data_IF_054675798518
#
_entry.id   IF_054675798518
#
_cell.length_a   1.000
_cell.length_b   1.000
_cell.length_c   1.000
_cell.angle_alpha   90.00
_cell.angle_beta   90.00
_cell.angle_gamma   90.00
#
_symmetry.space_group_name_H-M   'P 1'
#
loop_
_entity.id
_entity.type
_entity.pdbx_description
1 polymer ?
#
# COMPACT_ATOMS: atom_id res chain seq x y z
N UNK A 1 17.66 -28.79 -6.15
CA UNK A 1 18.44 -28.86 -4.54
C UNK A 1 19.65 -29.71 -4.26
N UNK A 2 20.53 -30.02 -4.99
CA UNK A 2 21.92 -29.95 -4.68
C UNK A 2 22.39 -28.61 -5.04
N UNK A 3 22.07 -27.90 -5.70
CA UNK A 3 23.01 -26.63 -5.84
C UNK A 3 22.84 -25.54 -4.84
N UNK A 4 21.68 -25.38 -3.64
CA UNK A 4 21.46 -24.54 -2.87
C UNK A 4 22.17 -24.74 -1.69
N UNK A 5 22.81 -26.66 -1.54
CA UNK A 5 23.76 -27.12 -0.53
C UNK A 5 24.68 -26.76 -1.23
N UNK A 6 24.85 -26.68 -1.71
CA UNK A 6 26.68 -26.54 -2.32
C UNK A 6 26.90 -24.89 -2.31
N UNK A 7 25.87 -24.16 -2.95
CA UNK A 7 25.81 -22.53 -2.71
C UNK A 7 25.80 -22.20 -1.18
N UNK A 8 25.05 -22.80 -0.38
CA UNK A 8 25.44 -22.87 1.46
C UNK A 8 26.73 -23.58 2.12
N UNK A 9 26.89 -24.60 1.31
CA UNK A 9 28.17 -25.24 1.78
C UNK A 9 29.87 -24.33 1.36
N UNK A 10 29.55 -23.35 0.34
CA UNK A 10 30.04 -22.42 0.03
C UNK A 10 30.34 -21.10 0.31
N UNK A 11 29.22 -21.00 1.11
CA UNK A 11 29.08 -20.02 2.13
C UNK A 11 29.73 -20.20 3.76
N UNK A 12 29.29 -21.38 3.94
CA UNK A 12 29.87 -22.08 5.18
C UNK A 12 31.74 -22.33 5.11
N UNK A 13 31.85 -22.37 3.82
CA UNK A 13 33.91 -22.93 3.69
C UNK A 13 34.11 -21.73 3.80
N UNK A 14 33.99 -20.47 3.94
CA UNK A 14 34.44 -18.88 3.94
C UNK A 14 34.51 -18.51 5.20
N UNK A 15 34.10 -19.19 6.34
CA UNK A 15 33.77 -18.60 7.51
C UNK A 15 34.43 -19.38 8.42
N UNK A 16 35.45 -20.20 8.06
CA UNK A 16 36.16 -21.18 8.70
C UNK A 16 37.65 -20.87 8.80
N UNK A 17 37.88 -19.49 9.58
CA UNK A 17 39.31 -18.85 9.40
C UNK A 17 38.96 -17.72 10.32
N UNK A 18 38.91 -17.94 11.40
CA UNK A 18 39.16 -16.97 12.55
C UNK A 18 38.15 -16.21 12.92
N UNK A 19 37.76 -16.04 14.08
CA UNK A 19 37.12 -14.83 15.10
C UNK A 19 36.80 -13.79 14.71
N UNK A 20 35.97 -12.90 14.51
CA UNK A 20 35.91 -11.47 13.72
C UNK A 20 37.01 -11.22 15.22
N UNK A 21 37.09 -9.86 14.55
CA UNK A 21 38.18 -8.84 15.63
C UNK A 21 36.88 -8.64 16.93
N UNK A 22 35.54 -8.64 16.19
CA UNK A 22 34.30 -7.98 17.02
C UNK A 22 34.36 -9.04 18.03
N UNK A 23 34.34 -10.33 17.75
CA UNK A 23 34.30 -11.83 18.88
C UNK A 23 34.88 -11.36 19.40
N UNK A 24 36.41 -10.84 19.57
CA UNK A 24 37.46 -10.65 20.34
C UNK A 24 37.58 -10.04 20.92
N UNK A 25 36.60 -8.63 21.13
CA UNK A 25 36.61 -7.30 22.01
C UNK A 25 34.84 -7.52 22.54
N UNK A 26 34.15 -8.34 22.32
CA UNK A 26 33.20 -8.36 22.97
C UNK A 26 32.94 -9.26 24.18
N UNK A 27 32.80 -9.12 25.56
CA UNK A 27 32.83 -9.57 26.59
C UNK A 27 31.33 -10.10 26.80
N UNK A 28 30.83 -11.45 27.09
CA UNK A 28 29.75 -11.71 27.71
C UNK A 28 29.42 -11.33 28.72
N UNK A 29 28.38 -10.70 29.10
CA UNK A 29 27.89 -9.96 30.70
C UNK A 29 26.59 -10.27 30.55
N UNK A 30 26.54 -10.83 32.05
CA UNK A 30 25.67 -11.68 32.64
C UNK A 30 24.30 -10.35 33.40
N UNK A 31 25.37 -9.29 33.46
CA UNK A 31 24.75 -7.89 33.94
C UNK A 31 25.51 -6.25 33.16
N UNK A 32 24.64 -5.65 32.88
CA UNK A 32 25.23 -4.19 32.15
C UNK A 32 24.47 -3.51 33.34
N UNK A 33 24.90 -2.36 34.06
CA UNK A 33 24.43 -1.20 34.73
C UNK A 33 24.51 -0.29 34.05
N UNK A 34 23.05 0.25 33.82
CA UNK A 34 22.59 1.91 33.16
C UNK A 34 23.17 2.91 34.28
N UNK A 35 24.75 3.53 34.08
CA UNK A 35 24.57 4.83 34.66
C UNK A 35 24.94 5.88 33.70
N UNK A 36 24.47 7.04 34.66
CA UNK A 36 24.81 7.95 33.66
C UNK A 36 23.65 8.38 32.45
N UNK A 37 24.77 9.01 31.51
CA UNK A 37 23.52 8.97 30.23
C UNK A 37 23.36 7.51 29.88
N UNK A 38 23.40 6.68 29.83
CA UNK A 38 23.27 5.76 29.40
C UNK A 38 21.62 5.39 30.21
N UNK A 39 21.16 5.78 31.37
CA UNK A 39 20.08 5.30 32.02
C UNK A 39 18.95 6.39 31.51
N UNK A 40 19.15 7.70 31.18
CA UNK A 40 18.94 8.88 30.54
C UNK A 40 18.03 8.23 29.21
N UNK A 41 19.24 7.73 28.47
CA UNK A 41 18.74 7.18 26.89
C UNK A 41 18.10 5.91 26.83
N UNK A 42 17.95 5.07 27.75
CA UNK A 42 16.82 4.13 28.05
C UNK A 42 15.56 4.81 28.43
N UNK A 43 15.70 5.99 29.30
CA UNK A 43 14.17 6.26 29.61
C UNK A 43 13.97 6.85 28.67
N UNK A 44 14.53 7.87 27.48
CA UNK A 44 14.35 8.31 26.02
C UNK A 44 13.59 7.49 25.56
N UNK A 45 14.45 6.64 24.84
CA UNK A 45 13.76 5.31 23.96
C UNK A 45 12.52 4.80 24.59
N UNK A 46 12.30 4.19 25.69
CA UNK A 46 11.38 3.79 26.40
C UNK A 46 10.43 4.47 26.04
N UNK A 47 10.34 6.16 26.69
CA UNK A 47 9.25 7.21 26.37
C UNK A 47 8.58 7.06 24.92
N UNK A 48 9.29 7.04 24.11
CA UNK A 48 9.57 7.27 22.60
C UNK A 48 8.81 6.03 21.95
N UNK A 49 9.40 4.96 22.52
CA UNK A 49 8.74 3.48 22.11
C UNK A 49 6.85 3.58 22.91
N UNK A 50 6.76 4.39 24.01
CA UNK A 50 5.69 4.05 24.24
C UNK A 50 4.13 5.21 23.74
N UNK A 51 5.14 6.00 23.34
CA UNK A 51 4.12 7.26 22.56
C UNK A 51 3.96 6.49 21.03
N UNK A 52 5.15 5.78 20.58
CA UNK A 52 4.79 4.90 19.38
C UNK A 52 3.93 4.02 19.33
N UNK A 53 3.86 2.93 20.25
CA UNK A 53 3.03 2.00 21.21
C UNK A 53 1.30 2.28 20.91
N UNK A 54 1.23 3.61 21.62
CA UNK A 54 -0.15 3.96 21.95
C UNK A 54 -0.84 4.86 20.51
N UNK A 55 0.05 5.26 19.86
CA UNK A 55 -0.20 5.89 18.62
C UNK A 55 -0.28 5.20 17.80
N UNK A 56 -0.01 3.56 17.24
CA UNK A 56 0.21 2.79 16.50
C UNK A 56 -0.97 1.68 17.02
N UNK A 57 -1.62 1.80 18.24
CA UNK A 57 -2.59 0.78 18.78
C UNK A 57 -4.21 1.56 18.41
N UNK A 58 -3.83 3.20 18.60
CA UNK A 58 -5.35 4.04 18.43
C UNK A 58 -5.11 4.32 17.04
N UNK A 59 -4.30 3.99 15.98
CA UNK A 59 -4.89 3.84 14.48
C UNK A 59 -5.16 2.80 14.20
N UNK A 60 -4.79 1.76 14.45
CA UNK A 60 -4.85 0.40 14.35
C UNK A 60 -6.06 0.15 14.56
N UNK A 61 -6.87 0.40 16.18
CA UNK A 61 -8.13 0.26 16.30
C UNK A 61 -9.11 1.12 15.67
N UNK A 62 -8.35 2.45 15.28
CA UNK A 62 -9.79 3.18 14.24
C UNK A 62 -9.58 2.68 12.87
N UNK A 63 -8.52 2.24 12.24
CA UNK A 63 -9.15 1.33 11.37
C UNK A 63 -9.50 0.00 11.44
N UNK A 64 -9.08 -0.88 12.03
CA UNK A 64 -10.09 -2.21 12.39
C UNK A 64 -11.60 -1.91 12.59
N UNK A 65 -11.87 -0.76 13.16
CA UNK A 65 -13.13 -0.13 13.59
C UNK A 65 -14.32 0.21 12.15
N UNK A 66 -12.89 0.69 11.56
CA UNK A 66 -13.62 1.07 10.45
C UNK A 66 -13.42 -0.11 9.02
N UNK A 67 -12.38 -0.94 9.10
CA UNK A 67 -12.72 -2.30 8.34
C UNK A 67 -14.04 -3.12 8.85
N UNK A 68 -14.64 -2.91 9.68
CA UNK A 68 -15.42 -3.66 10.43
C UNK A 68 -16.83 -2.94 9.95
N UNK A 69 -17.02 -1.77 10.35
CA UNK A 69 -17.85 -0.93 9.98
C UNK A 69 -18.24 -0.01 8.62
N UNK A 70 -17.53 -1.21 7.58
CA UNK A 70 -17.23 0.11 6.51
C UNK A 70 -18.33 0.36 5.72
N UNK A 71 -19.61 -0.63 6.02
CA UNK A 71 -20.94 0.12 4.96
C UNK A 71 -21.64 1.05 5.67
N UNK A 72 -21.09 2.28 7.04
CA UNK A 72 -21.66 2.75 7.30
C UNK A 72 -20.98 3.96 6.59
N UNK A 73 -19.65 3.76 6.31
CA UNK A 73 -18.40 5.05 5.93
C UNK A 73 -18.14 4.90 4.43
N UNK A 74 -18.44 3.73 3.69
CA UNK A 74 -17.80 3.75 2.29
C UNK A 74 -18.53 3.16 1.73
N UNK A 75 -18.92 2.97 0.09
CA UNK A 75 -19.77 2.38 -0.71
C UNK A 75 -18.74 1.07 -1.10
N UNK A 76 -17.77 0.68 -0.96
CA UNK A 76 -16.77 -0.53 -0.88
C UNK A 76 -16.27 -1.24 0.20
N UNK A 77 -15.48 -1.89 0.21
CA UNK A 77 -15.41 -2.42 1.51
C UNK A 77 -13.55 -1.15 1.87
N UNK A 78 -13.47 -1.48 3.20
CA UNK A 78 -11.81 -0.32 2.57
C UNK A 78 -11.05 -1.57 2.77
N UNK A 79 -11.01 -2.68 2.88
CA UNK A 79 -10.06 -3.70 3.07
C UNK A 79 -9.69 -4.19 1.52
N UNK A 80 -10.62 -4.15 0.47
CA UNK A 80 -10.02 -3.92 -1.14
C UNK A 80 -9.00 -2.86 -1.48
N UNK A 81 -8.75 -2.02 -0.40
CA UNK A 81 -7.55 -0.95 -0.80
C UNK A 81 -6.46 -1.34 -0.35
N UNK A 82 -5.55 -1.74 -1.64
CA UNK A 82 -4.26 -2.74 -1.30
C UNK A 82 -3.18 -1.61 -0.65
N UNK A 83 -3.23 -0.44 -0.50
CA UNK A 83 -2.29 0.56 -0.12
C UNK A 83 -2.45 0.57 1.04
N UNK A 84 -4.18 1.05 1.74
CA UNK A 84 -4.66 0.85 3.51
C UNK A 84 -3.96 -0.56 3.86
N UNK A 85 -4.45 -2.04 3.20
CA UNK A 85 -3.67 -3.17 3.58
C UNK A 85 -2.07 -3.09 4.03
N UNK A 86 -1.50 -2.65 2.79
CA UNK A 86 -0.23 -2.62 3.66
C UNK A 86 0.37 -1.79 4.50
N UNK A 87 -0.38 -0.20 4.46
CA UNK A 87 0.37 0.18 5.95
C UNK A 87 -0.56 -0.29 6.99
N UNK A 88 -1.46 -1.04 7.02
CA UNK A 88 -2.55 -1.37 8.64
C UNK A 88 -1.30 -2.65 8.80
N UNK A 89 -0.76 -3.57 7.43
CA UNK A 89 0.40 -4.41 8.06
C UNK A 89 1.70 -3.33 8.58
N UNK A 90 2.40 -2.75 8.15
CA UNK A 90 3.51 -1.53 8.45
C UNK A 90 3.39 -1.66 10.35
N UNK A 91 2.03 -0.62 10.33
CA UNK A 91 1.45 -0.15 11.41
C UNK A 91 1.76 -1.69 12.97
N UNK A 92 1.32 -3.07 12.31
CA UNK A 92 1.10 -3.99 12.90
C UNK A 92 2.80 -4.14 13.30
N UNK A 93 3.60 -4.28 12.29
CA UNK A 93 4.70 -5.01 12.74
C UNK A 93 5.54 -3.25 13.74
N UNK A 94 5.43 -2.38 12.98
CA UNK A 94 5.61 -1.06 14.04
C UNK A 94 5.59 -1.43 15.34
N UNK A 95 4.15 -1.50 15.90
CA UNK A 95 3.35 -2.25 16.95
C UNK A 95 4.42 -3.43 17.86
N UNK A 96 5.40 -4.10 16.89
CA UNK A 96 5.75 -5.62 17.67
C UNK A 96 7.02 -4.41 17.85
N UNK A 97 7.61 -3.89 17.01
CA UNK A 97 9.05 -3.17 17.26
C UNK A 97 9.01 -2.11 18.35
N UNK A 98 7.75 -1.10 18.97
CA UNK A 98 7.56 -0.45 19.90
C UNK A 98 7.71 -1.28 20.78
N UNK A 99 6.77 -2.17 21.29
CA UNK A 99 6.70 -3.37 22.39
C UNK A 99 8.35 -3.67 22.61
N UNK A 100 9.04 -4.16 21.97
CA UNK A 100 10.97 -4.32 21.84
C UNK A 100 11.89 -3.11 22.69
N UNK A 101 11.21 -1.95 22.75
CA UNK A 101 11.81 -0.94 22.60
C UNK A 101 11.45 0.08 23.77
N UNK A 102 9.96 -0.11 24.29
CA UNK A 102 9.51 0.04 25.80
C UNK A 102 10.11 -0.95 26.56
N UNK A 103 11.05 -1.95 26.32
CA UNK A 103 10.86 -3.06 27.52
C UNK A 103 12.56 -2.05 28.01
N UNK A 104 12.90 -1.17 27.46
CA UNK A 104 13.78 -0.32 27.88
C UNK A 104 13.40 0.80 28.83
N UNK A 105 12.28 0.81 29.24
CA UNK A 105 11.43 1.46 30.47
C UNK A 105 11.68 0.68 31.38
N UNK A 106 11.48 -0.94 31.69
CA UNK A 106 12.05 -1.81 32.52
C UNK A 106 13.24 -2.14 33.15
N UNK A 107 14.28 -1.61 31.88
CA UNK A 107 15.60 -2.11 32.23
C UNK A 107 15.70 -0.28 33.11
N UNK A 108 15.01 0.61 32.84
CA UNK A 108 15.35 2.02 33.34
C UNK A 108 15.24 1.52 34.75
N UNK A 109 14.11 1.20 35.36
CA UNK A 109 13.23 0.86 36.52
C UNK A 109 14.42 0.16 37.46
N UNK A 110 15.31 -0.65 36.70
CA UNK A 110 16.11 -1.78 37.60
C UNK A 110 17.62 -1.28 37.54
N UNK A 111 17.51 -0.17 36.99
CA UNK A 111 18.94 0.40 36.60
C UNK A 111 20.34 -0.85 35.79
N UNK A 112 19.80 -1.83 35.53
CA UNK A 112 20.50 -2.38 35.25
C UNK A 112 19.79 -3.79 33.88
N UNK A 113 20.83 -4.19 33.16
CA UNK A 113 19.59 -4.73 31.95
C UNK A 113 20.79 -6.11 32.37
N UNK A 114 19.53 -7.58 32.43
CA UNK A 114 20.08 -9.19 32.81
C UNK A 114 19.91 -9.82 31.93
N UNK A 115 20.78 -10.66 31.42
CA UNK A 115 21.08 -12.01 30.62
C UNK A 115 19.63 -12.87 31.41
N UNK A 116 19.48 -13.56 30.56
CA UNK A 116 18.82 -15.03 31.54
C UNK A 116 17.10 -14.63 31.84
N UNK A 117 16.85 -13.17 31.56
CA UNK A 117 15.50 -12.83 32.09
C UNK A 117 14.24 -12.61 31.08
N UNK A 118 13.21 -13.43 31.26
CA UNK A 118 12.46 -13.06 29.95
C UNK A 118 12.28 -11.88 29.21
N UNK A 119 12.61 -10.75 30.21
CA UNK A 119 12.50 -9.38 30.03
C UNK A 119 13.60 -9.53 28.27
N UNK A 120 14.45 -9.97 28.55
CA UNK A 120 15.57 -10.05 27.66
C UNK A 120 15.36 -10.88 26.28
N UNK A 121 15.04 -11.72 26.91
CA UNK A 121 14.64 -12.87 25.53
C UNK A 121 13.58 -12.32 24.47
N UNK A 122 12.31 -11.32 25.32
CA UNK A 122 11.26 -10.81 25.03
C UNK A 122 11.48 -9.75 24.29
N UNK A 123 12.94 -9.27 24.31
CA UNK A 123 13.44 -7.83 23.91
C UNK A 123 13.98 -8.10 22.35
N UNK A 124 14.79 -9.48 22.83
CA UNK A 124 15.70 -9.31 22.03
C UNK A 124 14.84 -9.78 20.51
N UNK A 125 13.72 -10.58 20.73
CA UNK A 125 13.21 -11.77 19.68
C UNK A 125 11.96 -10.47 19.46
N UNK A 126 11.48 -9.53 20.07
CA UNK A 126 10.52 -8.30 19.30
C UNK A 126 11.38 -7.44 18.48
N UNK A 127 12.74 -7.08 18.55
CA UNK A 127 13.65 -6.36 18.26
C UNK A 127 13.90 -7.03 16.73
N UNK A 128 14.11 -8.50 17.02
CA UNK A 128 14.91 -9.10 16.02
C UNK A 128 13.54 -8.90 14.52
N UNK A 129 12.51 -9.26 15.29
CA UNK A 129 11.10 -9.23 14.34
C UNK A 129 10.90 -8.20 13.58
N UNK A 130 11.03 -6.81 14.60
CA UNK A 130 10.49 -5.75 14.34
C UNK A 130 11.13 -5.19 13.41
N UNK A 131 12.09 -4.77 13.90
CA UNK A 131 12.99 -3.82 13.09
C UNK A 131 13.28 -4.32 11.56
N UNK A 132 13.94 -5.88 11.37
CA UNK A 132 13.74 -6.14 10.15
C UNK A 132 12.45 -5.96 9.25
N UNK A 133 11.49 -6.32 9.71
CA UNK A 133 9.80 -6.69 9.47
C UNK A 133 9.35 -5.22 8.43
N UNK A 134 9.56 -4.29 9.74
CA UNK A 134 9.23 -2.75 9.75
C UNK A 134 9.71 -2.22 7.73
N UNK A 135 11.27 -2.37 8.02
CA UNK A 135 11.79 -2.56 6.93
C UNK A 135 11.08 -2.99 5.49
N UNK A 136 11.00 -4.69 5.52
CA UNK A 136 10.20 -5.43 4.43
C UNK A 136 9.04 -4.78 4.50
N UNK A 137 8.55 -4.15 5.39
CA UNK A 137 6.89 -4.05 4.49
C UNK A 137 7.12 -2.47 3.41
N UNK A 138 7.96 -1.42 4.43
CA UNK A 138 8.57 -0.13 3.70
C UNK A 138 8.89 -0.70 1.97
N UNK A 139 9.44 -1.81 1.97
CA UNK A 139 10.12 -2.19 0.65
C UNK A 139 8.71 -2.89 0.11
N UNK A 140 7.89 -3.63 0.72
CA UNK A 140 6.49 -3.72 0.04
C UNK A 140 6.05 -2.75 -0.29
N UNK A 141 5.66 -1.83 0.36
CA UNK A 141 4.70 -0.71 0.07
C UNK A 141 5.72 0.19 -1.45
N UNK A 142 7.03 -0.20 -1.43
CA UNK A 142 7.59 0.76 -2.26
C UNK A 142 7.32 -0.26 -3.60
N UNK A 143 7.75 -1.70 -3.37
CA UNK A 143 7.49 -2.74 -4.79
C UNK A 143 6.30 -2.76 -5.36
N UNK A 144 4.99 -2.42 -4.21
CA UNK A 144 3.78 -2.42 -5.18
C UNK A 144 3.77 -1.00 -5.60
N UNK A 145 4.10 0.21 -4.96
CA UNK A 145 3.55 1.26 -5.88
C UNK A 145 4.70 1.19 -6.95
N UNK A 146 5.62 1.10 -7.19
CA UNK A 146 6.59 0.42 -8.11
C UNK A 146 5.79 -0.05 -9.53
N UNK A 147 5.40 -1.42 -8.75
CA UNK A 147 4.92 -1.96 -9.91
C UNK A 147 3.52 -1.68 -10.35
N UNK A 148 2.59 -0.37 -9.73
CA UNK A 148 1.83 0.14 -10.70
C UNK A 148 2.12 1.19 -11.48
N UNK A 149 3.29 2.25 -10.98
CA UNK A 149 3.47 3.23 -11.45
C UNK A 149 4.20 2.64 -13.08
N UNK A 150 4.96 1.66 -12.75
CA UNK A 150 5.95 1.03 -14.17
C UNK A 150 4.41 0.35 -15.08
N UNK A 151 3.98 -0.53 -14.59
CA UNK A 151 2.95 -1.61 -15.24
C UNK A 151 2.05 -1.23 -15.62
N UNK A 152 1.32 0.07 -14.44
CA UNK A 152 -0.42 0.68 -15.05
C UNK A 152 -1.28 -0.50 -14.79
N UNK A 153 -1.07 -1.31 -13.75
CA UNK A 153 -2.27 -2.13 -13.11
C UNK A 153 -1.47 -2.40 -11.67
N UNK A 154 -3.16 -2.08 -10.90
CA UNK A 154 -3.09 -3.14 -9.54
C UNK A 154 -2.92 -4.67 -9.70
N UNK A 155 -2.28 -5.35 -8.52
CA UNK A 155 -2.04 -6.37 -8.61
C UNK A 155 -3.56 -7.14 -8.20
N UNK A 156 -3.67 -8.42 -8.56
CA UNK A 156 -5.00 -8.94 -8.21
C UNK A 156 -5.10 -9.42 -6.86
N UNK A 157 -5.86 -8.88 -6.22
CA UNK A 157 -6.18 -9.10 -5.06
C UNK A 157 -5.64 -10.64 -4.08
N UNK A 158 -6.06 -11.30 -4.63
CA UNK A 158 -5.37 -12.88 -4.06
C UNK A 158 -4.20 -12.82 -4.55
N UNK A 159 -3.46 -12.01 -5.33
CA UNK A 159 -1.68 -12.37 -5.28
C UNK A 159 -1.23 -11.51 -4.27
N UNK A 160 -2.18 -10.11 -4.04
CA UNK A 160 -1.27 -9.51 -3.34
C UNK A 160 -1.73 -9.96 -2.05
N UNK A 161 -2.97 -10.31 -1.14
CA UNK A 161 -3.11 -10.95 -0.46
C UNK A 161 -1.37 -12.18 0.22
N UNK A 162 -1.77 -13.08 -0.65
CA UNK A 162 -0.82 -14.53 -0.36
C UNK A 162 0.80 -13.80 -0.43
N UNK A 163 1.36 -12.63 -1.11
CA UNK A 163 2.17 -11.62 -0.94
C UNK A 163 2.73 -10.84 0.74
N UNK A 164 1.58 -10.48 0.84
CA UNK A 164 1.38 -10.58 2.78
C UNK A 164 1.29 -11.47 3.41
N UNK A 165 0.85 -12.40 3.18
CA UNK A 165 0.69 -13.56 4.13
C UNK A 165 1.97 -13.92 3.87
N UNK A 166 2.77 -14.42 2.75
CA UNK A 166 4.35 -15.06 2.93
C UNK A 166 5.30 -13.81 3.15
N UNK A 167 5.30 -12.41 3.29
CA UNK A 167 5.80 -11.70 3.78
C UNK A 167 6.01 -11.72 5.59
N UNK A 168 4.93 -11.93 5.96
CA UNK A 168 4.40 -12.53 7.66
C UNK A 168 5.16 -13.53 7.70
N UNK A 169 5.15 -14.34 7.05
CA UNK A 169 5.94 -16.08 7.20
C UNK A 169 7.03 -16.08 7.47
N UNK A 170 8.02 -15.23 6.13
CA UNK A 170 9.13 -15.11 5.91
C UNK A 170 9.60 -14.05 7.44
N UNK A 171 8.67 -13.13 7.47
CA UNK A 171 9.61 -12.30 9.11
C UNK A 171 9.88 -12.74 10.17
N UNK A 172 8.41 -13.95 10.44
CA UNK A 172 8.60 -14.87 11.28
C UNK A 172 9.43 -16.11 11.52
N UNK A 173 9.81 -16.40 10.29
CA UNK A 173 10.88 -17.46 9.76
C UNK A 173 12.68 -16.57 10.58
N UNK A 174 12.45 -15.30 9.84
CA UNK A 174 13.49 -14.93 10.21
C UNK A 174 13.70 -14.70 12.10
N UNK A 175 12.87 -14.17 12.56
CA UNK A 175 12.92 -14.41 14.17
C UNK A 175 13.34 -15.57 14.83
N UNK A 176 12.36 -16.77 14.29
CA UNK A 176 12.36 -17.96 15.00
C UNK A 176 13.88 -19.06 14.70
N UNK A 177 14.62 -18.32 13.66
CA UNK A 177 15.78 -19.23 13.03
C UNK A 177 17.08 -19.36 14.48
N UNK A 178 16.79 -17.75 14.89
CA UNK A 178 17.93 -18.00 16.24
C UNK A 178 17.89 -18.36 17.33
N UNK A 179 16.22 -18.58 17.28
CA UNK A 179 15.53 -19.14 18.74
C UNK A 179 15.85 -20.81 18.69
N UNK A 180 15.76 -21.53 17.49
CA UNK A 180 15.70 -22.66 16.87
C UNK A 180 16.99 -23.38 17.02
N UNK A 181 18.29 -22.04 16.73
CA UNK A 181 19.64 -22.45 16.89
C UNK A 181 20.12 -22.60 18.19
N UNK A 182 19.93 -21.48 18.99
CA UNK A 182 20.83 -21.26 20.18
C UNK A 182 19.82 -21.43 21.49
N UNK A 183 18.33 -21.77 20.99
CA UNK A 183 17.16 -21.82 22.68
C UNK A 183 17.61 -20.37 23.45
N UNK A 184 17.73 -20.79 24.74
CA UNK A 184 17.62 -19.48 25.48
C UNK A 184 18.75 -18.74 25.57
N UNK A 185 20.12 -18.89 24.69
CA UNK A 185 20.99 -18.46 24.85
C UNK A 185 20.85 -17.43 23.48
N UNK A 186 19.70 -17.33 22.60
CA UNK A 186 19.54 -16.69 21.34
C UNK A 186 19.65 -15.34 21.61
N UNK A 187 19.41 -14.30 23.01
CA UNK A 187 19.35 -13.20 22.95
C UNK A 187 20.41 -12.63 24.30
N UNK A 188 21.49 -12.05 24.13
CA UNK A 188 21.99 -11.59 24.96
C UNK A 188 22.30 -10.28 25.02
N UNK A 189 22.83 -9.40 26.30
CA UNK A 189 23.21 -8.26 26.02
C UNK A 189 24.20 -7.67 25.28
N UNK A 190 23.52 -7.23 24.21
CA UNK A 190 24.47 -6.63 22.80
C UNK A 190 25.70 -5.32 23.34
N UNK A 191 26.44 -5.20 22.19
CA UNK A 191 27.56 -3.47 22.37
C UNK A 191 26.54 -2.73 22.62
N UNK A 192 25.12 -2.44 22.00
CA UNK A 192 24.13 -1.72 22.45
C UNK A 192 23.65 -1.71 23.88
N UNK A 193 23.97 -2.28 24.83
CA UNK A 193 23.36 -2.06 26.40
C UNK A 193 21.81 -3.02 26.12
N UNK A 194 21.17 -3.26 24.94
CA UNK A 194 19.73 -3.94 24.99
C UNK A 194 20.01 -5.44 24.57
N UNK A 195 19.35 -6.35 25.37
CA UNK A 195 18.84 -7.60 24.74
C UNK A 195 18.79 -7.78 23.40
N UNK A 196 19.95 -8.40 22.28
CA UNK A 196 19.64 -8.98 21.27
C UNK A 196 20.32 -9.73 20.90
N UNK A 197 20.45 -10.56 19.36
CA UNK A 197 21.36 -11.52 18.79
C UNK A 197 22.97 -11.57 18.95
N UNK A 198 23.74 -12.47 19.41
CA UNK A 198 24.82 -12.83 19.96
C UNK A 198 26.21 -12.12 19.04
N UNK A 199 26.63 -11.05 19.55
CA UNK A 199 27.74 -10.61 18.36
C UNK A 199 29.19 -11.69 17.96
N UNK A 200 28.65 -13.19 18.52
CA UNK A 200 29.52 -14.27 18.18
C UNK A 200 29.16 -14.67 17.23
N UNK A 201 27.62 -14.55 16.65
CA UNK A 201 27.41 -15.47 15.98
C UNK A 201 26.85 -14.37 14.72
N UNK A 202 28.18 -13.67 13.91
CA UNK A 202 27.92 -12.52 13.10
C UNK A 202 27.18 -12.86 11.80
N UNK A 203 27.45 -14.10 11.27
CA UNK A 203 26.83 -15.10 9.85
C UNK A 203 25.47 -14.63 10.34
N UNK A 204 24.92 -15.01 11.29
CA UNK A 204 23.40 -15.25 11.43
C UNK A 204 22.76 -13.84 11.91
N UNK A 205 23.36 -13.00 12.35
CA UNK A 205 22.96 -11.14 12.30
C UNK A 205 23.08 -10.89 10.86
N UNK A 206 24.27 -11.07 10.43
CA UNK A 206 23.98 -10.63 9.12
C UNK A 206 22.34 -10.84 7.93
N UNK A 207 22.96 -12.44 8.07
CA UNK A 207 21.79 -13.06 6.87
C UNK A 207 20.75 -12.99 7.78
N UNK A 208 20.47 -13.26 9.12
CA UNK A 208 19.17 -13.37 9.69
C UNK A 208 18.45 -11.52 10.31
N UNK A 209 19.07 -10.57 9.49
CA UNK A 209 18.52 -9.38 9.88
C UNK A 209 19.33 -8.64 8.94
N UNK A 210 20.53 -8.21 9.19
CA UNK A 210 20.90 -7.23 8.43
C UNK A 210 21.06 -6.78 6.87
N UNK A 211 21.05 -8.02 6.52
CA UNK A 211 20.65 -8.14 5.21
C UNK A 211 19.40 -7.41 4.10
N UNK A 212 18.54 -8.05 5.47
CA UNK A 212 17.15 -7.81 4.96
C UNK A 212 17.04 -6.29 5.32
N UNK A 213 17.48 -5.65 5.96
CA UNK A 213 17.27 -4.12 6.32
C UNK A 213 17.82 -3.23 5.26
N UNK A 214 19.00 -4.10 4.65
CA UNK A 214 19.84 -2.91 3.94
C UNK A 214 19.51 -3.21 2.30
N UNK A 215 18.55 -4.02 2.12
CA UNK A 215 18.51 -5.22 1.24
C UNK A 215 16.89 -3.76 0.73
N UNK A 216 15.98 -3.57 2.21
CA UNK A 216 15.20 -2.77 2.35
C UNK A 216 15.42 -1.01 2.32
N UNK A 217 16.28 -0.75 2.77
CA UNK A 217 16.96 0.24 2.49
C UNK A 217 17.42 0.91 1.13
N UNK A 218 19.05 0.07 0.17
CA UNK A 218 19.27 0.47 -0.62
C UNK A 218 18.05 -0.11 -1.76
N UNK A 219 16.57 -0.80 -1.81
CA UNK A 219 16.25 -0.93 -2.54
C UNK A 219 15.43 -0.50 -2.61
N UNK A 220 14.33 0.38 -1.73
CA UNK A 220 13.73 1.63 -1.67
C UNK A 220 14.12 2.85 -2.58
N UNK A 221 14.86 3.26 -1.94
CA UNK A 221 16.08 4.33 -2.70
C UNK A 221 16.56 4.07 -4.11
N UNK A 222 16.50 2.84 -4.64
CA UNK A 222 16.78 2.54 -5.76
C UNK A 222 15.50 2.73 -6.95
N UNK A 223 14.31 1.96 -6.20
CA UNK A 223 12.99 1.79 -7.14
C UNK A 223 12.74 3.51 -6.52
N UNK A 224 12.72 4.06 -6.16
CA UNK A 224 12.52 5.49 -6.11
C UNK A 224 12.80 6.42 -7.10
N UNK A 225 13.95 6.15 -7.15
CA UNK A 225 14.95 6.92 -8.17
C UNK A 225 14.61 6.38 -9.43
N UNK A 226 14.59 5.16 -9.82
CA UNK A 226 14.21 4.62 -10.85
C UNK A 226 12.44 5.17 -11.17
N UNK A 227 11.81 5.47 -10.46
CA UNK A 227 9.90 5.78 -10.06
C UNK A 227 10.02 7.21 -11.01
N UNK A 228 11.14 8.11 -10.23
CA UNK A 228 11.70 9.54 -10.31
C UNK A 228 12.06 9.91 -11.88
N UNK A 229 13.01 8.95 -12.18
CA UNK A 229 13.05 8.94 -13.87
C UNK A 229 12.35 9.00 -14.78
N UNK A 230 11.27 7.74 -14.48
CA UNK A 230 10.22 7.15 -15.89
C UNK A 230 9.07 7.88 -15.18
N UNK A 231 8.94 8.94 -14.68
CA UNK A 231 8.03 9.25 -14.79
C UNK A 231 8.30 10.95 -15.18
N UNK A 232 9.37 11.18 -14.75
CA UNK A 232 10.08 12.74 -15.24
C UNK A 232 9.64 12.30 -16.84
N UNK A 233 10.29 11.22 -17.19
CA UNK A 233 10.49 10.96 -18.73
C UNK A 233 9.11 10.59 -20.12
N UNK A 234 8.14 10.24 -19.20
CA UNK A 234 6.68 10.23 -19.01
C UNK A 234 6.28 11.46 -19.46
N UNK A 235 6.67 12.39 -18.19
CA UNK A 235 5.72 13.45 -18.03
C UNK A 235 6.25 14.46 -19.24
N UNK A 236 7.16 14.43 -19.65
CA UNK A 236 8.07 15.15 -20.81
C UNK A 236 7.38 14.77 -22.13
N UNK A 237 7.09 13.36 -22.06
CA UNK A 237 6.62 12.78 -23.41
C UNK A 237 5.16 13.23 -23.45
N UNK A 238 4.66 13.26 -22.46
CA UNK A 238 2.87 13.35 -22.21
C UNK A 238 2.52 15.38 -22.48
N UNK A 239 3.83 15.90 -22.35
CA UNK A 239 3.74 17.52 -22.50
C UNK A 239 3.41 17.51 -24.27
N UNK A 240 4.05 16.53 -24.87
CA UNK A 240 3.44 16.50 -26.05
C UNK A 240 2.18 15.85 -26.70
N UNK A 241 1.38 15.41 -26.09
CA UNK A 241 0.21 14.65 -26.20
C UNK A 241 -0.96 15.43 -25.51
N UNK A 242 -2.19 15.17 -25.72
CA UNK A 242 -3.65 15.53 -25.02
C UNK A 242 -3.98 15.94 -23.80
N UNK A 243 -4.27 16.86 -23.13
CA UNK A 243 -4.93 17.70 -21.99
C UNK A 243 -5.33 16.60 -20.94
N UNK A 244 -6.06 15.86 -21.70
CA UNK A 244 -5.90 14.67 -20.87
C UNK A 244 -5.19 13.36 -19.89
N UNK A 245 -4.18 13.26 -20.95
CA UNK A 245 -3.16 12.81 -20.05
C UNK A 245 -2.18 13.23 -19.54
N UNK A 246 -2.31 14.78 -19.45
CA UNK A 246 -1.66 15.43 -18.62
C UNK A 246 -1.93 15.51 -16.86
N UNK A 247 -3.57 15.55 -16.82
CA UNK A 247 -3.97 15.60 -15.63
C UNK A 247 -3.79 14.01 -14.98
N UNK A 248 -4.13 13.11 -15.48
CA UNK A 248 -3.85 11.65 -15.35
C UNK A 248 -2.29 11.54 -14.41
N UNK A 249 -1.30 12.30 -15.16
CA UNK A 249 -0.01 12.05 -14.86
C UNK A 249 0.34 12.98 -13.82
N UNK A 250 -0.23 14.33 -13.57
CA UNK A 250 -0.15 15.09 -12.44
C UNK A 250 -0.61 14.54 -11.37
N UNK A 251 -1.39 13.85 -11.13
CA UNK A 251 -2.00 13.56 -10.07
C UNK A 251 -1.42 11.76 -10.06
N UNK A 252 -0.78 11.00 -10.66
CA UNK A 252 -0.12 9.68 -10.23
C UNK A 252 1.49 10.64 -9.44
N UNK A 253 1.69 11.64 -10.13
CA UNK A 253 3.07 12.16 -9.62
C UNK A 253 2.95 12.60 -8.32
N UNK A 254 1.74 13.15 -7.77
CA UNK A 254 1.00 13.36 -6.47
C UNK A 254 0.69 12.11 -5.75
N UNK A 255 0.37 11.04 -6.32
CA UNK A 255 0.11 9.70 -5.25
C UNK A 255 1.72 9.50 -5.11
N UNK A 256 2.17 9.07 -5.95
CA UNK A 256 3.98 9.10 -5.60
C UNK A 256 4.86 9.50 -4.80
N UNK A 257 4.47 11.10 -5.09
CA UNK A 257 5.00 12.11 -3.86
C UNK A 257 4.55 11.50 -2.74
N UNK A 258 3.48 11.19 -2.45
CA UNK A 258 2.63 11.02 -1.11
C UNK A 258 3.30 9.34 -0.67
N UNK A 259 3.65 9.01 -1.66
CA UNK A 259 4.25 7.68 -1.40
C UNK A 259 5.86 7.26 -1.32
N UNK A 260 6.56 8.23 -1.00
CA UNK A 260 8.23 8.24 -1.05
C UNK A 260 8.44 9.03 0.02
N UNK A 261 6.95 9.38 0.97
CA UNK A 261 7.01 9.75 2.51
C UNK A 261 7.09 8.67 3.13
N UNK A 262 6.80 7.87 3.51
CA UNK A 262 6.79 6.60 3.78
C UNK A 262 8.66 6.03 4.05
N UNK A 263 9.33 5.49 2.93
CA UNK A 263 10.36 4.84 3.04
C UNK A 263 11.54 6.02 3.37
N UNK A 264 11.30 7.44 2.69
CA UNK A 264 12.49 8.62 3.00
C UNK A 264 12.44 8.41 4.83
N UNK A 265 10.96 8.46 5.83
CA UNK A 265 10.94 8.54 7.34
C UNK A 265 12.04 7.62 7.37
N UNK A 266 11.78 6.04 6.98
CA UNK A 266 11.93 4.83 7.75
C UNK A 266 13.55 5.01 7.07
N UNK A 267 14.11 5.25 6.13
CA UNK A 267 15.59 6.11 5.93
C UNK A 267 16.35 6.51 7.05
N UNK A 268 15.85 7.74 6.96
CA UNK A 268 15.86 9.21 8.11
C UNK A 268 16.41 8.19 9.77
N UNK A 269 15.13 7.37 9.82
CA UNK A 269 15.33 7.01 11.25
C UNK A 269 16.40 5.52 11.48
N UNK A 270 16.14 4.53 10.91
CA UNK A 270 16.63 3.39 10.72
C UNK A 270 18.40 3.57 10.44
N UNK A 271 18.50 4.43 9.30
CA UNK A 271 20.26 4.60 8.76
C UNK A 271 21.49 4.80 9.73
N UNK A 272 20.87 5.67 10.89
CA UNK A 272 21.70 5.73 11.53
C UNK A 272 21.64 4.43 12.54
N UNK A 273 20.68 3.41 12.95
CA UNK A 273 21.05 2.30 13.58
C UNK A 273 21.96 1.16 12.67
N UNK A 274 21.17 1.34 11.52
CA UNK A 274 21.87 0.60 10.38
C UNK A 274 23.59 0.66 10.06
N UNK A 275 23.82 1.54 9.83
CA UNK A 275 25.22 2.36 10.23
C UNK A 275 26.33 1.99 11.57
N UNK A 276 25.46 2.58 12.52
CA UNK A 276 26.43 2.13 13.78
C UNK A 276 25.84 0.58 13.70
N UNK A 277 25.53 -0.48 13.59
CA UNK A 277 26.21 -1.74 13.39
C UNK A 277 26.86 -2.38 12.17
N UNK A 278 27.21 -0.98 11.11
CA UNK A 278 27.73 -1.93 10.28
C UNK A 278 29.17 -1.31 10.58
N UNK A 279 29.53 0.12 11.52
CA UNK A 279 30.46 0.34 11.93
C UNK A 279 31.50 -1.08 12.66
N UNK A 280 30.46 -1.33 13.73
CA UNK A 280 30.62 -2.36 14.51
C UNK A 280 31.33 -3.70 13.82
N UNK A 281 30.73 -4.20 12.58
CA UNK A 281 30.96 -5.10 12.07
C UNK A 281 32.68 -5.00 11.07
N UNK A 282 33.34 -3.46 11.50
CA UNK A 282 33.67 -3.27 10.64
C UNK A 282 35.01 -3.48 11.77
N UNK A 283 35.32 -3.88 13.30
CA UNK A 283 35.73 -3.38 14.60
C UNK A 283 35.55 -2.41 15.05
N UNK A 284 34.83 -1.35 14.29
CA UNK A 284 35.15 0.20 15.04
C UNK A 284 33.85 0.37 15.77
N UNK A 285 33.52 -0.22 17.10
CA UNK A 285 32.04 -0.31 17.49
C UNK A 285 31.75 1.46 17.87
N UNK A 286 30.73 2.36 17.58
CA UNK A 286 30.62 3.33 18.02
C UNK A 286 29.73 3.30 19.31
N UNK A 287 30.42 4.68 19.98
CA UNK A 287 29.78 4.92 21.72
C UNK A 287 28.27 4.54 21.78
N UNK A 288 28.07 3.90 23.28
CA UNK A 288 27.00 3.57 23.85
C UNK A 288 25.85 4.68 23.96
N UNK A 289 26.02 5.89 23.73
CA UNK A 289 25.31 6.91 23.51
C UNK A 289 24.84 7.13 22.42
N UNK A 290 25.56 6.79 21.61
CA UNK A 290 25.06 6.82 19.53
C UNK A 290 24.39 5.43 19.70
N UNK A 291 24.43 4.33 19.84
CA UNK A 291 23.44 3.33 20.07
C UNK A 291 21.79 3.80 20.58
N UNK A 292 21.88 4.27 21.95
CA UNK A 292 21.25 5.04 22.65
C UNK A 292 20.30 5.99 21.49
N UNK A 293 20.60 6.73 20.69
CA UNK A 293 20.34 8.01 20.04
C UNK A 293 19.70 6.96 19.02
N UNK A 294 20.29 6.44 18.14
CA UNK A 294 19.85 5.70 17.12
C UNK A 294 18.51 4.84 17.71
N UNK A 295 18.66 4.10 18.68
CA UNK A 295 17.53 3.21 19.37
C UNK A 295 16.44 4.27 19.35
N UNK A 296 16.25 5.78 20.11
CA UNK A 296 15.64 6.42 20.21
C UNK A 296 14.37 6.65 18.76
N UNK A 297 15.73 7.19 17.83
CA UNK A 297 15.05 7.16 15.93
C UNK A 297 14.22 5.59 15.93
N UNK A 298 14.90 4.84 15.74
CA UNK A 298 14.36 3.30 15.79
C UNK A 298 12.69 3.18 16.20
N UNK A 299 12.94 3.66 17.90
CA UNK A 299 11.20 3.37 18.40
C UNK A 299 10.15 4.42 18.09
N UNK A 300 10.72 5.72 17.38
CA UNK A 300 10.11 6.74 16.84
C UNK A 300 9.19 6.32 15.45
N UNK A 301 9.88 5.21 14.62
CA UNK A 301 9.00 4.91 13.55
C UNK A 301 7.79 4.72 13.49
N UNK A 302 6.96 4.08 14.58
CA UNK A 302 5.92 3.62 14.62
C UNK A 302 4.92 5.08 14.89
N UNK A 303 5.19 5.77 15.73
CA UNK A 303 4.89 7.22 15.33
C UNK A 303 4.64 8.26 14.53
N UNK A 304 5.79 8.22 13.78
CA UNK A 304 6.08 8.78 12.06
C UNK A 304 5.05 8.13 11.21
N UNK A 305 5.15 6.57 10.61
CA UNK A 305 3.89 6.22 9.88
C UNK A 305 2.71 6.34 10.33
N UNK A 306 1.89 6.83 11.98
CA UNK A 306 0.92 7.05 12.36
C UNK A 306 0.65 8.50 11.68
N UNK A 307 1.53 9.53 11.70
CA UNK A 307 1.57 10.62 11.68
C UNK A 307 1.77 11.42 10.25
N UNK A 308 2.10 10.04 9.69
CA UNK A 308 2.24 9.78 7.67
C UNK A 308 0.91 9.62 7.73
N UNK A 309 0.47 8.64 7.62
CA UNK A 309 -1.20 8.10 7.63
C UNK A 309 -1.82 9.07 7.87
N UNK A 310 -1.86 9.83 9.25
CA UNK A 310 -3.23 10.58 9.50
C UNK A 310 -2.94 12.20 9.00
N UNK A 311 -1.32 12.55 7.93
CA UNK A 311 -1.46 13.74 6.86
C UNK A 311 -2.03 13.59 5.61
N UNK A 312 -1.91 12.35 5.34
CA UNK A 312 -1.83 11.81 4.11
C UNK A 312 -3.00 10.52 3.35
N UNK A 313 -3.90 10.35 4.67
CA UNK A 313 -4.85 9.37 4.48
C UNK A 313 -6.33 10.52 3.57
N UNK A 314 -6.40 11.70 3.58
CA UNK A 314 -7.32 11.77 2.40
C UNK A 314 -6.71 12.50 0.97
N UNK A 315 -5.50 12.34 0.85
CA UNK A 315 -4.92 11.97 -1.01
C UNK A 315 -4.90 10.76 -0.58
N UNK A 316 -4.66 9.74 -0.18
CA UNK A 316 -4.58 8.21 0.06
C UNK A 316 -5.55 7.96 -0.44
N UNK A 317 -7.02 8.18 -0.13
CA UNK A 317 -8.27 7.07 -0.12
C UNK A 317 -8.55 8.12 -1.27
N UNK A 318 -8.76 9.17 -1.36
CA UNK A 318 -9.67 9.80 -2.76
C UNK A 318 -8.75 9.59 -4.01
N UNK A 319 -7.36 9.44 -3.97
CA UNK A 319 -6.78 9.50 -5.54
C UNK A 319 -6.91 7.77 -6.23
N UNK A 320 -7.13 6.80 -5.21
CA UNK A 320 -6.63 5.66 -5.23
C UNK A 320 -8.24 4.70 -5.86
N UNK A 321 -9.06 5.23 -5.69
CA UNK A 321 -10.22 5.00 -5.82
C UNK A 321 -10.85 5.76 -7.62
N UNK A 322 -10.41 7.09 -7.62
CA UNK A 322 -10.44 7.38 -9.26
C UNK A 322 -9.73 7.01 -10.36
N UNK A 323 -8.58 6.22 -9.89
CA UNK A 323 -7.33 5.54 -11.15
C UNK A 323 -8.16 3.70 -11.39
N UNK A 324 -9.08 3.55 -10.62
CA UNK A 324 -10.04 2.00 -10.63
C UNK A 324 -11.34 2.89 -11.89
N UNK A 325 -11.69 4.12 -11.58
CA UNK A 325 -13.15 4.16 -11.98
C UNK A 325 -12.69 4.39 -13.56
N UNK A 326 -11.65 5.55 -13.16
CA UNK A 326 -10.94 5.80 -14.63
C UNK A 326 -10.70 4.58 -15.94
N UNK A 327 -10.11 4.11 -14.93
CA UNK A 327 -9.07 2.66 -16.20
C UNK A 327 -10.55 2.16 -16.37
N UNK A 328 -11.86 1.90 -15.68
CA UNK A 328 -13.04 1.02 -16.08
C UNK A 328 -13.82 1.75 -17.23
N UNK A 329 -14.14 2.79 -17.26
CA UNK A 329 -14.42 4.15 -18.17
C UNK A 329 -13.45 3.79 -19.25
N UNK A 330 -12.41 3.86 -19.23
CA UNK A 330 -10.94 3.46 -20.69
C UNK A 330 -11.46 2.74 -21.41
N UNK A 331 -11.54 1.42 -20.58
CA UNK A 331 -11.73 0.27 -21.33
C UNK A 331 -13.30 0.00 -21.73
N UNK A 332 -14.19 0.53 -21.31
CA UNK A 332 -15.48 0.46 -21.88
C UNK A 332 -15.42 1.21 -23.08
N UNK A 333 -14.98 2.16 -23.52
CA UNK A 333 -14.98 3.09 -24.48
C UNK A 333 -13.91 2.76 -26.00
N UNK A 334 -13.06 1.63 -25.50
CA UNK A 334 -12.26 1.34 -26.76
C UNK A 334 -12.81 0.45 -27.65
N UNK A 335 -14.00 0.05 -27.94
CA UNK A 335 -14.91 -0.64 -28.42
C UNK A 335 -15.79 -0.09 -29.66
N UNK A 336 -16.08 1.07 -29.42
CA UNK A 336 -17.07 1.75 -29.85
C UNK A 336 -16.55 3.03 -31.11
N UNK A 337 -15.56 3.03 -31.32
CA UNK A 337 -14.55 4.19 -32.23
C UNK A 337 -14.05 3.43 -33.52
N UNK A 338 -13.94 2.17 -33.72
CA UNK A 338 -13.26 2.11 -35.29
C UNK A 338 -13.91 3.12 -35.97
N UNK A 339 -12.59 4.03 -36.62
CA UNK A 339 -12.79 4.48 -37.63
C UNK A 339 -12.39 3.60 -38.90
N UNK A 340 -13.19 3.19 -39.28
CA UNK A 340 -13.40 2.51 -40.77
C UNK A 340 -12.79 3.98 -41.68
N UNK A 341 -11.58 4.56 -42.15
CA UNK A 341 -11.21 5.29 -42.88
C UNK A 341 -11.42 4.61 -44.42
N UNK A 342 -12.65 4.38 -44.92
CA UNK A 342 -12.33 3.70 -46.57
C UNK A 342 -12.43 4.90 -47.38
N UNK A 343 -11.23 5.20 -47.74
CA UNK A 343 -10.97 6.21 -49.11
C UNK A 343 -11.52 5.77 -50.26
N UNK A 344 -12.15 6.39 -50.51
CA UNK A 344 -12.67 6.08 -51.90
C UNK A 344 -11.22 6.60 -52.88
N UNK A 345 -11.00 5.70 -53.12
CA UNK A 345 -9.47 5.94 -54.69
C UNK A 345 -10.29 5.20 -55.69
N UNK A 346 -11.21 5.74 -56.44
CA UNK A 346 -11.45 5.38 -57.69
C UNK A 346 -10.02 4.95 -58.41
N UNK A 347 -9.78 3.33 -58.72
CA UNK A 347 -9.23 3.19 -59.92
C UNK A 347 -9.26 1.67 -60.42
N UNK A 348 -9.66 1.97 -61.46
CA UNK A 348 -10.05 0.75 -62.95
C UNK A 348 -9.13 -0.40 -62.32
N UNK A 349 -9.11 -1.91 -62.41
CA UNK A 349 -8.81 -2.67 -62.95
C UNK A 349 -9.37 -4.19 -62.19
N UNK A 350 -9.37 -4.67 -63.32
CA UNK A 350 -10.34 -6.30 -63.41
C UNK A 350 -9.39 -7.44 -62.79
N UNK A 351 -10.71 -8.32 -62.50
CA UNK A 351 -10.68 -9.47 -62.44
C UNK A 351 -10.18 -9.95 -60.87
N UNK A 352 -10.47 -11.29 -60.33
CA UNK A 352 -10.66 -12.47 -60.01
C UNK A 352 -11.74 -13.22 -59.12
N UNK A 353 -11.92 -14.25 -59.27
CA UNK A 353 -13.30 -14.88 -59.08
C UNK A 353 -12.58 -16.15 -58.17
N UNK A 354 -13.24 -16.38 -56.80
CA UNK A 354 -14.01 -17.70 -55.99
C UNK A 354 -13.85 -16.84 -55.00
N UNK A 355 -15.03 -17.34 -53.58
CA UNK A 355 -16.02 -18.35 -54.09
C UNK A 355 -16.35 -19.40 -53.28
N UNK A 356 -17.33 -19.34 -52.23
CA UNK A 356 -17.46 -20.18 -50.92
C UNK A 356 -18.83 -19.63 -49.81
N UNK A 357 -19.68 -19.99 -50.52
CA UNK A 357 -20.58 -21.15 -50.04
C UNK A 357 -21.14 -18.91 -48.46
N UNK A 358 -23.11 -19.37 -48.80
CA UNK A 358 -24.25 -19.35 -48.34
C UNK A 358 -24.09 -19.83 -46.92
N UNK A 359 -24.91 -18.94 -46.59
CA UNK A 359 -26.26 -19.25 -45.89
C UNK A 359 -27.32 -18.23 -44.85
N UNK A 360 -28.18 -18.17 -45.90
CA UNK A 360 -29.15 -16.80 -45.35
C UNK A 360 -30.65 -17.22 -44.86
N UNK A 361 -30.98 -16.64 -43.87
CA UNK A 361 -32.45 -16.54 -43.30
C UNK A 361 -33.03 -14.66 -43.47
N UNK A 362 -33.92 -14.79 -44.80
CA UNK A 362 -34.86 -13.52 -45.18
C UNK A 362 -36.01 -13.60 -43.61
N UNK A 363 -36.04 -12.51 -43.34
CA UNK A 363 -37.82 -12.47 -42.81
C UNK A 363 -37.47 -10.61 -42.38
N UNK A 364 -38.24 -9.77 -42.97
CA UNK A 364 -38.36 -8.36 -43.41
C UNK A 364 -40.30 -8.30 -42.72
N UNK A 365 -40.85 -7.72 -42.29
CA UNK A 365 -42.11 -6.42 -43.02
C UNK A 365 -41.58 -5.21 -42.94
N UNK A 366 -41.98 -4.46 -43.49
CA UNK A 366 -41.73 -2.95 -43.68
C UNK A 366 -43.13 -1.88 -42.66
N UNK A 367 -42.90 -1.11 -42.28
CA UNK A 367 -43.54 -0.06 -41.24
C UNK A 367 -42.83 1.25 -41.62
N UNK A 368 -43.49 2.60 -42.50
CA UNK A 368 -43.28 3.52 -42.74
C UNK A 368 -43.61 4.50 -41.22
N UNK A 369 -42.77 5.75 -41.03
CA UNK A 369 -43.13 6.61 -41.17
C UNK A 369 -42.02 7.91 -40.91
N UNK A 370 -42.09 8.90 -41.42
CA UNK A 370 -41.65 10.11 -41.76
C UNK A 370 -41.86 11.24 -40.77
N UNK A 371 -40.82 12.07 -39.76
CA UNK A 371 -40.70 13.72 -39.86
C UNK A 371 -39.78 14.00 -38.89
N UNK A 372 -38.67 14.57 -39.70
CA UNK A 372 -38.03 15.93 -39.40
C UNK A 372 -37.96 16.79 -38.21
N UNK A 373 -37.11 17.47 -38.24
CA UNK A 373 -36.59 18.52 -37.51
C UNK A 373 -36.16 18.32 -35.84
N UNK A 374 -35.04 18.79 -35.35
CA UNK A 374 -34.83 20.14 -35.02
C UNK A 374 -32.98 19.83 -34.03
N UNK A 375 -31.92 20.57 -34.35
CA UNK A 375 -31.04 20.85 -33.87
C UNK A 375 -31.33 21.60 -32.13
N UNK A 376 -30.50 21.38 -31.08
CA UNK A 376 -30.15 22.57 -30.36
C UNK A 376 -28.52 22.31 -29.46
N UNK A 377 -27.69 23.06 -30.18
CA UNK A 377 -26.71 22.89 -29.32
C UNK A 377 -27.20 24.13 -28.09
N UNK A 378 -27.00 23.28 -26.89
CA UNK A 378 -26.90 24.52 -25.63
C UNK A 378 -26.85 23.40 -24.63
N UNK A 379 -25.59 23.98 -23.31
CA UNK A 379 -25.61 23.89 -22.34
C UNK A 379 -25.31 22.65 -21.66
N UNK A 380 -24.04 22.65 -20.95
CA UNK A 380 -23.79 21.81 -19.72
C UNK A 380 -22.11 22.29 -19.55
N UNK A 381 -22.15 23.89 -19.13
CA UNK A 381 -21.03 23.79 -18.49
C UNK A 381 -21.39 23.93 -16.69
N UNK A 382 -21.64 21.93 -16.03
CA UNK A 382 -21.88 21.57 -15.08
C UNK A 382 -20.47 20.81 -14.87
N UNK A 383 -19.33 21.32 -15.08
CA UNK A 383 -18.42 20.02 -14.27
C UNK A 383 -17.59 21.45 -13.23
N UNK A 384 -17.95 22.07 -12.30
CA UNK A 384 -17.32 23.16 -11.62
C UNK A 384 -17.24 22.72 -9.74
N UNK A 385 -18.06 21.73 -9.52
CA UNK A 385 -17.45 21.24 -8.46
C UNK A 385 -17.51 19.65 -8.13
N UNK A 386 -15.69 19.49 -7.68
CA UNK A 386 -15.48 18.46 -6.49
C UNK A 386 -16.62 18.05 -6.30
N UNK A 387 -17.62 17.16 -6.53
CA UNK A 387 -18.34 16.17 -5.19
C UNK A 387 -17.73 15.64 -4.28
N UNK A 388 -17.48 16.01 -3.13
CA UNK A 388 -16.27 15.35 -2.37
C UNK A 388 -17.50 13.93 -2.27
N UNK A 389 -17.04 12.85 -2.71
CA UNK A 389 -17.65 11.31 -2.90
C UNK A 389 -16.99 10.28 -2.35
N UNK A 390 -16.18 10.74 -1.17
CA UNK A 390 -15.06 9.44 -0.89
C UNK A 390 -15.89 9.02 0.46
N UNK A 391 -16.69 10.14 1.66
CA UNK A 391 -17.13 9.67 2.85
C UNK A 391 -18.53 10.04 2.58
N UNK A 392 -19.68 9.21 3.53
CA UNK A 392 -21.06 9.27 3.08
C UNK A 392 -20.96 10.53 4.50
N UNK A 393 -20.98 11.65 4.09
CA UNK A 393 -21.71 12.92 4.43
C UNK A 393 -23.07 12.30 5.10
N UNK A 394 -23.25 12.93 6.54
CA UNK A 394 -24.19 12.64 7.31
C UNK A 394 -24.98 13.79 6.70
N UNK A 395 -26.11 13.32 5.79
CA UNK A 395 -26.78 14.51 5.69
C UNK A 395 -28.19 14.28 6.45
N UNK A 396 -27.99 15.12 7.64
CA UNK A 396 -29.79 15.61 8.19
C UNK A 396 -30.36 16.15 7.04
N UNK A 397 -31.05 15.29 6.16
CA UNK A 397 -31.56 15.49 5.41
C UNK A 397 -32.97 16.05 5.75
N UNK A 398 -33.58 17.27 5.43
CA UNK A 398 -35.09 17.62 5.54
C UNK A 398 -35.82 16.41 4.38
N UNK A 399 -36.33 15.63 4.45
CA UNK A 399 -37.14 14.80 3.21
C UNK A 399 -38.12 16.33 2.75
N UNK A 400 -37.99 16.47 1.75
CA UNK A 400 -39.00 16.95 0.90
C UNK A 400 -40.18 16.02 0.37
N UNK A 401 -41.35 15.48 1.08
CA UNK A 401 -42.28 15.06 0.38
C UNK A 401 -43.49 15.71 -0.64
N UNK A 402 -42.62 15.35 -1.68
CA UNK A 402 -43.76 16.06 -3.18
C UNK A 402 -44.99 14.99 -3.11
N UNK A 403 -45.73 15.32 -2.63
CA UNK A 403 -46.98 14.57 -2.79
C UNK A 403 -47.94 14.44 -4.20
N UNK A 404 -48.06 14.01 -5.01
CA UNK A 404 -48.46 14.35 -6.13
C UNK A 404 -49.97 13.56 -6.35
N UNK A 405 -51.12 14.37 -6.27
CA UNK A 405 -51.98 14.10 -6.17
C UNK A 405 -52.72 14.78 -7.38
N UNK A 406 -52.87 13.06 -7.45
CA UNK A 406 -53.92 12.60 -9.66
C UNK A 406 -55.44 13.36 -9.16
N UNK A 407 -55.88 14.54 -9.55
CA UNK A 407 -56.98 14.79 -10.24
C UNK A 407 -57.66 14.52 -11.08
N UNK A 408 -58.80 13.40 -11.13
CA UNK A 408 -59.30 12.67 -12.52
C UNK A 408 -60.50 13.90 -12.39
N UNK A 409 -60.75 14.20 -13.28
CA UNK A 409 -61.47 14.92 -14.12
C UNK A 409 -62.13 15.00 -15.27
N UNK A 410 -63.72 14.36 -15.46
CA UNK A 410 -64.20 13.19 -15.61
C UNK A 410 -64.92 13.67 -17.62
N UNK A 411 -64.40 13.26 -18.73
CA UNK A 411 -64.72 13.50 -20.06
C UNK A 411 -66.02 13.75 -19.99
N UNK A 412 -66.60 14.94 -20.93
CA UNK A 412 -68.32 15.11 -21.59
C UNK A 412 -68.71 14.69 -21.98
N UNK A 413 -69.61 14.11 -21.96
CA UNK A 413 -70.52 13.12 -23.01
C UNK A 413 -70.75 13.80 -24.26
N UNK A 414 -70.53 12.99 -25.29
CA UNK A 414 -70.94 13.32 -26.59
C UNK A 414 -72.60 12.79 -26.76
N UNK A 415 -73.13 13.96 -26.96
CA UNK A 415 -74.59 13.92 -27.74
C UNK A 415 -74.89 13.47 -28.84
N UNK A 416 -75.27 11.81 -29.11
CA UNK A 416 -75.73 11.81 -30.57
C UNK A 416 -76.90 12.28 -31.11
N UNK A 417 -77.14 12.64 -32.13
CA UNK A 417 -77.82 13.45 -32.68
C UNK A 417 -78.27 12.30 -33.77
N UNK A 418 -79.54 11.63 -33.43
CA UNK A 418 -80.38 11.00 -34.47
C UNK A 418 -81.02 11.66 -35.09
N UNK A 419 -81.06 11.47 -36.56
CA UNK A 419 -82.07 11.90 -37.51
C UNK A 419 -81.80 11.01 -38.70
N UNK A 420 -83.50 10.87 -38.91
CA UNK A 420 -83.79 9.77 -39.51
C UNK A 420 -83.55 10.14 -40.78
N UNK A 421 -83.60 8.48 -41.61
CA UNK A 421 -83.95 8.40 -43.40
C UNK A 421 -84.63 7.21 -43.67
N UNK A 422 -85.55 7.69 -44.08
CA UNK A 422 -86.59 6.63 -44.38
C UNK A 422 -86.59 5.92 -45.31
N UNK A 423 -86.99 4.60 -45.77
CA UNK A 423 -87.67 3.66 -46.63
C UNK A 423 -87.27 2.77 -47.61
N UNK A 424 -88.03 1.43 -47.45
CA UNK A 424 -88.27 0.72 -48.66
C UNK A 424 -87.55 -0.72 -48.96
N UNK A 425 -88.51 -1.36 -48.52
CA UNK A 425 -89.05 -2.56 -49.36
C UNK A 425 -87.98 -3.88 -49.90
N UNK A 426 -87.98 -5.18 -50.34
CA UNK A 426 -89.43 -6.22 -50.04
C UNK A 426 -88.55 -7.21 -49.78
N UNK A 427 -89.03 -8.08 -49.03
CA UNK A 427 -89.92 -9.67 -49.43
C UNK A 427 -90.04 -10.85 -48.64
#
# INVERSE_FOLDING_TARGET
MPLLTHALRSLYAAGEGGASPLARRWEFREESPLVGSDHSLFIAMGVIALCSLCSTIGLLSFLTYRFINWRQYYKQPLAKNQYVVLIYNLLLIDMQQAIGFTMSLYWATRRSVHFGEAACYLQGWWIQTGDAGSGLFVLAIALHTGAIVLRGRQLDFKTFVCGVIGLWVFILILGFIPVGLYGHESFVISEANWCWLSPRNEDERLWGHYLWIFISEFGTVVLYAAMFFYLRRRMQQAQMLRTSQQESLRRLNRVVFYMVVYPLLYLILSLPLAAGRMSTARGDPPSKTYFGVAGCLMALSGFMDVMVYTLTRRHLIIDTEHTDSDRVYYNGTDSQWQTNITTNASYSRKGFRMGSSRIGSKVRPAGHKEKDRLSPFEGSTENIVPKDDVELSNFYGVYQQTTIEISHEPAPAVEVDNREHSARRDS
#
